data_IF_277494494971
#
_entry.id   IF_277494494971
#
_cell.length_a   1.000
_cell.length_b   1.000
_cell.length_c   1.000
_cell.angle_alpha   90.00
_cell.angle_beta   90.00
_cell.angle_gamma   90.00
#
_symmetry.space_group_name_H-M   'P 1'
#
loop_
_entity.id
_entity.type
_entity.pdbx_description
1 polymer ?
#
# COMPACT_ATOMS: atom_id res chain seq x y z
N UNK A 1 -5.29 -4.27 27.02
CA UNK A 1 -5.69 -4.08 25.66
C UNK A 1 -7.08 -4.89 25.31
N UNK A 2 -8.38 -4.78 25.10
CA UNK A 2 -9.10 -5.28 25.26
C UNK A 2 -9.45 -6.29 24.31
N UNK A 3 -9.43 -7.82 24.03
CA UNK A 3 -9.83 -8.54 23.28
C UNK A 3 -10.06 -7.84 22.16
N UNK A 4 -9.76 -8.48 21.03
CA UNK A 4 -10.28 -8.02 19.60
C UNK A 4 -11.37 -8.07 19.49
N UNK A 5 -12.07 -6.82 19.08
CA UNK A 5 -13.80 -6.81 19.02
C UNK A 5 -14.14 -7.67 17.84
N UNK A 6 -15.03 -7.89 17.83
CA UNK A 6 -15.87 -9.08 16.76
C UNK A 6 -16.36 -7.31 15.70
N UNK A 7 -16.18 -7.94 15.20
CA UNK A 7 -16.77 -7.05 13.96
C UNK A 7 -18.09 -7.53 13.51
N UNK A 8 -19.32 -7.18 14.13
CA UNK A 8 -20.66 -7.61 13.99
C UNK A 8 -21.10 -7.00 12.20
N UNK A 9 -20.23 -5.89 11.56
CA UNK A 9 -20.94 -5.33 9.98
C UNK A 9 -19.85 -4.67 10.02
N UNK A 10 -19.66 -4.27 8.58
CA UNK A 10 -18.65 -3.09 8.42
C UNK A 10 -19.81 -2.61 7.08
N UNK A 11 -19.96 -1.38 6.98
CA UNK A 11 -20.90 -0.98 5.79
C UNK A 11 -20.24 0.24 5.26
N UNK A 12 -20.13 0.39 3.79
CA UNK A 12 -19.86 2.00 3.43
C UNK A 12 -21.38 2.95 3.47
N UNK A 13 -20.36 4.25 4.30
CA UNK A 13 -21.25 5.05 4.38
C UNK A 13 -21.48 5.60 3.26
N UNK A 14 -23.29 5.68 2.83
CA UNK A 14 -23.12 6.34 1.17
C UNK A 14 -23.00 7.90 0.84
N UNK A 15 -21.81 7.85 -0.55
CA UNK A 15 -21.67 9.21 -0.80
C UNK A 15 -20.20 10.33 0.04
N UNK A 16 -19.86 9.11 1.04
CA UNK A 16 -18.31 9.67 1.83
C UNK A 16 -17.41 9.24 0.92
N UNK A 17 -17.53 8.56 -0.18
CA UNK A 17 -16.20 8.86 -0.94
C UNK A 17 -15.91 10.38 -1.85
N UNK A 18 -14.71 10.70 -1.05
CA UNK A 18 -14.50 11.91 -1.78
C UNK A 18 -12.78 11.49 -2.69
N UNK A 19 -12.62 12.79 -4.00
CA UNK A 19 -10.94 13.04 -4.16
C UNK A 19 -10.72 14.26 -3.24
N UNK A 20 -9.38 14.10 -2.68
CA UNK A 20 -9.72 15.44 -2.01
C UNK A 20 -8.54 16.40 -2.84
N UNK A 21 -7.44 15.17 -3.52
CA UNK A 21 -6.38 16.09 -4.63
C UNK A 21 -5.85 15.52 -5.23
N UNK A 22 -5.45 16.00 -6.44
CA UNK A 22 -4.65 14.90 -7.19
C UNK A 22 -3.45 15.24 -6.51
N UNK A 23 -2.94 14.46 -6.16
CA UNK A 23 -1.19 14.18 -5.16
C UNK A 23 -0.17 14.59 -6.53
N UNK A 24 0.07 14.35 -7.70
CA UNK A 24 0.90 14.35 -8.80
C UNK A 24 0.38 14.94 -9.73
N UNK A 25 1.47 15.36 -10.46
CA UNK A 25 1.37 15.62 -12.04
C UNK A 25 0.31 14.38 -12.68
N UNK A 26 0.23 14.19 -14.11
CA UNK A 26 -0.22 13.12 -14.83
C UNK A 26 0.49 12.95 -16.35
N UNK A 27 0.64 11.90 -16.36
CA UNK A 27 1.24 11.54 -17.75
C UNK A 27 0.47 9.87 -18.48
N UNK A 28 0.43 9.99 -19.75
CA UNK A 28 0.03 8.83 -20.44
C UNK A 28 1.22 8.12 -20.73
N UNK A 29 1.62 6.40 -20.08
CA UNK A 29 2.48 5.75 -20.98
C UNK A 29 2.13 5.44 -22.03
N UNK A 30 1.20 5.38 -22.70
CA UNK A 30 0.92 4.86 -24.22
C UNK A 30 -0.14 5.52 -24.88
N UNK A 31 -0.66 5.38 -26.28
CA UNK A 31 0.98 6.66 -26.72
C UNK A 31 0.60 8.05 -25.52
N UNK A 32 1.79 8.71 -25.79
CA UNK A 32 1.58 9.88 -25.19
C UNK A 32 0.95 11.69 -25.55
N UNK A 33 -0.15 11.17 -25.30
CA UNK A 33 -1.09 12.58 -25.53
C UNK A 33 -0.90 12.98 -24.49
N UNK A 34 -1.35 14.34 -25.13
CA UNK A 34 -1.42 15.42 -23.92
C UNK A 34 -2.54 15.20 -22.96
N UNK A 35 -2.33 14.69 -22.05
CA UNK A 35 -2.30 15.03 -20.94
C UNK A 35 -2.14 15.86 -20.25
N UNK A 36 -3.01 17.44 -19.70
CA UNK A 36 -2.47 18.66 -19.51
C UNK A 36 -1.43 19.05 -18.20
N UNK A 37 -0.66 18.18 -18.20
CA UNK A 37 0.67 18.17 -16.99
C UNK A 37 0.39 18.04 -15.56
N UNK A 38 0.62 19.28 -15.30
CA UNK A 38 0.88 19.35 -13.78
C UNK A 38 -0.27 20.00 -13.29
N UNK A 39 -1.71 20.12 -13.94
CA UNK A 39 -2.91 20.18 -13.66
C UNK A 39 -3.94 19.49 -13.18
N UNK A 40 -5.02 19.86 -12.21
CA UNK A 40 -5.64 19.06 -11.84
C UNK A 40 -7.32 19.41 -12.61
N UNK A 41 -7.89 18.15 -13.60
CA UNK A 41 -9.11 18.21 -14.39
C UNK A 41 -10.27 18.83 -14.13
N UNK A 42 -10.60 19.03 -12.61
CA UNK A 42 -11.64 19.56 -12.05
C UNK A 42 -11.64 20.74 -11.41
N UNK A 43 -10.06 21.44 -11.45
CA UNK A 43 -9.54 22.65 -10.85
C UNK A 43 -9.78 22.28 -9.00
N UNK A 44 -9.87 21.16 -8.28
CA UNK A 44 -9.06 20.42 -7.00
C UNK A 44 -8.12 21.31 -6.95
N UNK A 45 -7.40 21.21 -5.45
CA UNK A 45 -6.48 21.01 -4.83
C UNK A 45 -5.02 20.55 -5.97
N UNK A 46 -4.18 21.00 -6.11
CA UNK A 46 -3.13 20.24 -6.97
C UNK A 46 -1.35 20.39 -6.05
N UNK A 47 -1.35 20.05 -4.63
CA UNK A 47 -0.41 20.49 -3.70
C UNK A 47 0.98 19.86 -4.26
N UNK A 48 1.49 19.88 -5.24
CA UNK A 48 2.57 19.04 -5.27
C UNK A 48 2.97 19.77 -6.53
N UNK A 49 3.47 20.23 -7.27
CA UNK A 49 4.29 21.03 -8.73
C UNK A 49 5.54 19.38 -9.00
N UNK A 50 5.02 18.48 -9.59
CA UNK A 50 5.76 17.65 -9.67
C UNK A 50 6.54 17.05 -11.34
N UNK A 51 6.38 18.03 -11.67
CA UNK A 51 7.12 18.71 -12.92
C UNK A 51 8.18 18.92 -12.85
N UNK A 52 8.35 20.07 -11.78
CA UNK A 52 9.78 20.91 -11.14
C UNK A 52 10.41 19.56 -10.92
N UNK A 53 10.30 18.45 -10.48
CA UNK A 53 11.24 17.33 -10.06
C UNK A 53 11.40 16.05 -11.07
N UNK A 54 10.73 16.67 -12.34
CA UNK A 54 10.84 15.64 -13.49
C UNK A 54 10.43 14.25 -13.45
N UNK A 55 9.53 14.38 -12.53
CA UNK A 55 8.58 13.65 -12.45
C UNK A 55 7.00 13.89 -13.22
N UNK A 56 7.02 13.58 -14.17
CA UNK A 56 5.08 13.61 -15.09
C UNK A 56 4.39 12.59 -14.40
N UNK A 57 4.23 11.96 -14.08
CA UNK A 57 3.47 11.05 -13.60
C UNK A 57 3.50 9.69 -12.77
N UNK A 58 3.46 9.49 -12.01
CA UNK A 58 3.73 8.13 -11.15
C UNK A 58 2.72 7.24 -10.87
N UNK A 59 2.60 5.82 -9.92
CA UNK A 59 1.19 4.95 -9.85
C UNK A 59 1.60 4.64 -8.18
N UNK A 60 1.20 3.47 -7.81
CA UNK A 60 0.79 3.49 -6.34
C UNK A 60 1.11 4.19 -5.37
N UNK A 61 2.11 3.78 -3.98
CA UNK A 61 2.39 4.58 -2.92
C UNK A 61 2.44 4.16 -1.83
N UNK A 62 2.77 2.68 -1.47
CA UNK A 62 3.72 2.03 -0.67
C UNK A 62 3.96 2.85 0.35
N UNK A 63 3.62 3.14 1.50
CA UNK A 63 4.29 4.13 2.87
C UNK A 63 4.26 3.76 4.39
N UNK A 64 5.23 4.11 4.73
CA UNK A 64 4.81 4.59 6.38
C UNK A 64 5.14 5.68 6.54
N UNK A 65 4.98 5.40 8.25
CA UNK A 65 5.71 6.51 9.73
C UNK A 65 6.71 6.54 9.94
N UNK A 66 8.01 7.06 9.66
CA UNK A 66 9.64 7.03 10.06
C UNK A 66 10.01 8.71 10.55
N UNK A 67 10.14 8.60 11.74
CA UNK A 67 10.53 9.42 12.18
C UNK A 67 9.76 11.37 12.11
N UNK A 68 8.82 11.07 12.14
CA UNK A 68 7.87 11.96 11.86
C UNK A 68 7.07 12.18 10.69
N UNK A 69 7.74 11.28 9.84
CA UNK A 69 7.36 12.00 8.37
C UNK A 69 6.62 10.75 7.80
N UNK A 70 5.78 10.86 7.16
CA UNK A 70 5.15 9.66 6.27
C UNK A 70 5.58 9.89 4.84
N UNK A 71 6.59 8.36 4.59
CA UNK A 71 7.15 8.24 3.70
C UNK A 71 6.50 7.60 2.33
N UNK A 72 6.06 7.84 1.55
CA UNK A 72 5.92 7.36 0.00
C UNK A 72 6.65 6.94 -0.70
N UNK A 73 6.71 5.62 -0.82
CA UNK A 73 7.20 5.02 -2.54
C UNK A 73 6.49 4.93 -3.50
N UNK A 74 6.55 5.50 -4.45
CA UNK A 74 5.81 5.31 -6.14
C UNK A 74 6.54 4.74 -6.56
N UNK A 75 5.77 4.09 -7.42
CA UNK A 75 6.34 3.23 -9.16
C UNK A 75 6.05 4.19 -10.56
N UNK A 76 7.12 3.29 -11.34
CA UNK A 76 7.05 3.43 -12.11
C UNK A 76 6.71 5.00 -12.93
N UNK A 77 7.44 5.93 -12.31
CA UNK A 77 8.14 7.52 -13.33
C UNK A 77 8.25 7.30 -14.38
N UNK A 78 7.79 7.38 -15.91
CA UNK A 78 7.95 7.89 -16.92
C UNK A 78 8.84 8.47 -17.29
N UNK A 79 9.86 8.55 -18.56
CA UNK A 79 9.75 7.03 -19.45
C UNK A 79 10.64 5.88 -18.71
N UNK A 80 11.73 6.38 -17.81
CA UNK A 80 12.46 5.48 -17.44
C UNK A 80 11.86 4.11 -16.55
N UNK A 81 10.10 4.40 -16.25
CA UNK A 81 9.85 3.86 -14.75
C UNK A 81 10.69 3.30 -13.88
N UNK A 82 11.37 4.50 -13.58
CA UNK A 82 11.63 4.48 -12.13
C UNK A 82 11.05 4.82 -10.79
N UNK A 83 11.46 4.83 -9.61
CA UNK A 83 10.62 4.99 -8.44
C UNK A 83 10.87 6.13 -7.17
N UNK A 84 9.60 6.76 -7.69
CA UNK A 84 10.07 8.29 -6.49
C UNK A 84 9.66 8.26 -5.06
N UNK A 85 11.02 8.72 -4.50
CA UNK A 85 10.56 8.40 -3.02
C UNK A 85 10.33 10.10 -2.61
N UNK A 86 9.29 10.02 -1.45
CA UNK A 86 9.22 11.51 -1.17
C UNK A 86 8.39 11.19 0.15
N UNK A 87 8.28 12.24 1.29
CA UNK A 87 7.79 12.42 2.22
C UNK A 87 7.15 13.89 2.60
N UNK A 88 6.39 13.20 3.84
CA UNK A 88 5.06 14.60 4.28
C UNK A 88 5.24 14.55 5.95
N UNK A 89 5.52 15.71 6.18
CA UNK A 89 5.00 16.36 7.43
C UNK A 89 3.89 16.78 8.02
N UNK A 90 2.42 17.14 7.29
CA UNK A 90 1.87 17.79 6.77
C UNK A 90 0.67 16.52 8.38
N UNK A 91 -0.07 17.54 9.01
CA UNK A 91 -0.69 16.38 9.56
C UNK A 91 -2.05 16.26 9.90
N UNK A 92 -2.68 16.26 8.68
CA UNK A 92 -4.07 16.51 8.37
C UNK A 92 -4.14 16.40 6.52
N UNK A 93 -4.52 15.77 5.88
CA UNK A 93 -4.77 15.94 4.51
C UNK A 93 -5.83 16.83 3.78
N UNK A 94 -6.74 17.47 4.67
CA UNK A 94 -7.90 18.24 4.07
C UNK A 94 -7.89 19.64 4.51
N UNK A 95 -8.52 20.61 3.87
CA UNK A 95 -8.75 20.52 2.27
C UNK A 95 -8.25 20.34 1.33
N UNK A 96 -6.86 20.61 0.87
CA UNK A 96 -5.99 20.67 0.28
C UNK A 96 -5.36 19.54 -0.45
N UNK A 97 -5.19 18.46 0.33
CA UNK A 97 -4.32 17.55 0.01
C UNK A 97 -3.27 17.77 0.97
N UNK A 98 -1.89 17.08 0.88
CA UNK A 98 -0.87 17.17 1.15
C UNK A 98 0.43 17.68 0.79
N UNK A 99 1.41 18.49 1.22
CA UNK A 99 3.04 18.16 0.22
C UNK A 99 3.96 17.66 0.53
N UNK A 100 4.37 16.76 -0.55
CA UNK A 100 5.26 15.80 -0.90
C UNK A 100 6.53 16.72 -0.96
N UNK A 101 7.43 15.78 -0.29
CA UNK A 101 8.83 16.76 -0.25
C UNK A 101 9.72 15.69 -0.77
N UNK A 102 10.51 15.77 -2.09
CA UNK A 102 10.70 14.48 -2.72
C UNK A 102 12.40 14.21 -2.37
N UNK A 103 13.04 12.93 -2.64
CA UNK A 103 14.61 13.02 -2.71
C UNK A 103 15.02 13.56 -3.79
N UNK A 104 15.96 14.75 -3.95
CA UNK A 104 16.15 14.92 -5.10
C UNK A 104 17.85 14.97 -4.88
N UNK A 105 18.09 14.51 -6.61
CA UNK A 105 19.69 14.88 -6.99
C UNK A 105 20.16 16.69 -7.10
N UNK A 106 21.11 16.39 -6.63
CA UNK A 106 22.09 18.10 -6.82
C UNK A 106 21.50 19.01 -7.85
N UNK A 107 20.67 18.30 -8.98
CA UNK A 107 20.60 18.97 -9.96
C UNK A 107 19.06 19.48 -10.32
N UNK A 108 18.32 18.56 -8.96
CA UNK A 108 16.86 19.24 -8.90
C UNK A 108 16.30 18.26 -9.75
N UNK A 109 16.13 16.72 -9.95
CA UNK A 109 15.72 16.03 -10.47
C UNK A 109 16.14 14.65 -9.52
N UNK A 110 14.50 13.91 -9.61
CA UNK A 110 14.34 13.19 -8.37
C UNK A 110 15.35 12.18 -8.31
N UNK A 111 15.77 11.66 -7.49
CA UNK A 111 16.89 10.60 -7.00
C UNK A 111 15.53 9.48 -7.08
N UNK A 112 15.55 8.22 -7.55
CA UNK A 112 14.81 7.36 -7.74
C UNK A 112 15.32 6.14 -6.15
N UNK A 113 14.72 5.18 -6.29
CA UNK A 113 15.03 4.16 -5.01
C UNK A 113 15.51 3.43 -5.73
N UNK A 114 16.54 2.96 -5.14
CA UNK A 114 17.71 2.15 -5.34
C UNK A 114 18.56 1.09 -4.09
N UNK A 115 18.14 -0.43 -5.02
CA UNK A 115 18.68 -1.43 -4.60
C UNK A 115 20.02 -1.80 -4.65
N UNK A 116 20.72 -1.79 -3.30
CA UNK A 116 21.97 -2.58 -3.20
C UNK A 116 22.08 -3.91 -2.72
N UNK A 117 22.21 -4.84 -3.85
CA UNK A 117 22.06 -6.48 -3.64
C UNK A 117 23.14 -7.00 -2.90
N UNK A 118 24.15 -6.59 -2.42
CA UNK A 118 25.42 -6.60 -1.70
C UNK A 118 26.06 -6.25 -1.34
N UNK A 119 26.55 -6.10 -0.11
CA UNK A 119 28.02 -4.57 0.57
C UNK A 119 29.23 -4.77 -0.77
N UNK A 120 29.09 -3.49 -0.97
CA UNK A 120 30.43 -2.93 -1.96
C UNK A 120 29.86 -2.80 -2.63
N UNK A 121 28.70 -3.70 -3.45
CA UNK A 121 27.69 -3.31 -4.82
C UNK A 121 27.47 -2.00 -5.32
N UNK A 122 27.81 -1.50 -6.78
CA UNK A 122 26.72 -0.78 -6.68
C UNK A 122 25.43 -0.83 -6.88
N UNK A 123 24.53 -0.04 -6.47
CA UNK A 123 22.38 0.44 -6.35
C UNK A 123 22.16 0.15 -7.55
N UNK A 124 21.04 -0.23 -7.75
CA UNK A 124 20.60 -0.02 -9.03
C UNK A 124 19.22 0.34 -9.04
N UNK A 125 18.76 0.93 -9.73
CA UNK A 125 17.19 1.14 -9.54
C UNK A 125 16.33 0.55 -10.38
N UNK A 126 14.78 -0.32 -9.52
CA UNK A 126 14.26 -0.52 -10.37
C UNK A 126 13.82 -0.41 -11.73
N UNK A 127 13.32 -1.69 -12.17
CA UNK A 127 12.86 -0.54 -14.28
C UNK A 127 11.37 -0.99 -14.08
N UNK A 128 10.87 -0.84 -15.34
CA UNK A 128 9.52 -1.38 -15.75
C UNK A 128 8.80 -2.61 -14.84
N UNK A 129 7.98 -2.65 -14.05
CA UNK A 129 6.87 -3.21 -13.40
C UNK A 129 7.51 -3.73 -12.39
N UNK A 130 8.52 -3.43 -11.59
CA UNK A 130 9.28 -3.70 -10.34
C UNK A 130 9.25 -2.21 -9.52
N UNK A 131 8.80 -2.48 -8.41
CA UNK A 131 8.15 -1.19 -7.65
C UNK A 131 8.31 -1.52 -6.02
N UNK A 132 7.90 -0.50 -4.93
CA UNK A 132 8.00 -0.85 -3.93
C UNK A 132 6.42 -1.16 -3.81
N UNK A 133 6.53 -2.31 -3.09
CA UNK A 133 4.82 -2.94 -2.42
C UNK A 133 4.71 -2.46 -1.40
N UNK A 134 5.40 -2.44 0.04
CA UNK A 134 5.27 -1.90 1.17
C UNK A 134 5.81 -1.58 1.73
N UNK A 135 5.75 -0.86 3.65
CA UNK A 135 7.03 -0.25 3.87
C UNK A 135 6.66 -0.38 5.33
N UNK A 136 7.77 -0.21 6.08
CA UNK A 136 7.49 -0.03 7.67
C UNK A 136 8.62 0.78 8.27
N UNK A 137 8.14 1.16 9.38
CA UNK A 137 9.77 1.20 10.24
C UNK A 137 9.57 0.98 11.87
N UNK A 138 10.69 0.57 12.11
CA UNK A 138 10.95 0.11 13.23
C UNK A 138 11.96 0.11 13.85
N UNK A 139 12.00 1.02 14.86
CA UNK A 139 13.71 1.32 16.33
C UNK A 139 13.92 2.14 15.79
N UNK A 140 13.73 3.14 14.50
CA UNK A 140 14.54 4.60 13.57
C UNK A 140 15.08 3.55 12.16
N UNK A 141 14.89 2.25 11.71
CA UNK A 141 15.34 1.88 10.73
C UNK A 141 14.02 2.09 9.76
N UNK A 142 13.96 2.02 9.02
CA UNK A 142 12.84 2.31 7.90
C UNK A 142 13.33 1.36 6.65
N UNK A 143 11.90 0.26 6.39
CA UNK A 143 12.25 -0.92 5.74
C UNK A 143 11.04 -0.81 4.85
N UNK A 144 11.73 -1.38 3.52
CA UNK A 144 10.83 -1.43 2.56
C UNK A 144 10.85 -2.51 1.59
N UNK A 145 9.30 -3.20 1.20
CA UNK A 145 9.49 -4.34 0.60
C UNK A 145 9.70 -4.13 -1.04
N UNK A 146 10.22 -5.15 -1.93
CA UNK A 146 9.86 -4.21 -3.22
C UNK A 146 10.32 -5.62 -4.06
N UNK A 147 9.19 -5.58 -5.22
CA UNK A 147 9.81 -6.89 -6.23
C UNK A 147 11.28 -6.19 -7.38
N UNK A 148 11.68 -6.54 -7.64
CA UNK A 148 12.91 -6.15 -8.73
C UNK A 148 13.57 -7.38 -9.41
N UNK A 149 14.36 -7.15 -10.13
CA UNK A 149 15.27 -7.90 -10.78
C UNK A 149 16.65 -7.62 -9.94
N UNK A 150 17.19 -8.97 -9.57
CA UNK A 150 18.35 -9.12 -9.36
C UNK A 150 19.44 -9.39 -10.02
N UNK A 151 20.98 -8.84 -9.73
CA UNK A 151 21.87 -8.53 -10.68
C UNK A 151 22.15 -9.69 -11.97
N UNK A 152 21.23 -10.59 -11.88
CA UNK A 152 21.47 -11.95 -12.52
C UNK A 152 20.31 -12.34 -13.15
N UNK A 153 19.16 -10.91 -13.19
CA UNK A 153 18.16 -10.61 -14.15
C UNK A 153 17.10 -11.53 -13.42
N UNK A 154 17.13 -11.96 -12.07
CA UNK A 154 16.05 -13.26 -11.36
C UNK A 154 15.08 -11.88 -10.67
N UNK A 155 13.84 -12.25 -11.00
CA UNK A 155 12.81 -11.32 -10.38
C UNK A 155 12.26 -11.96 -8.96
N UNK A 156 12.42 -11.00 -7.99
CA UNK A 156 12.12 -11.62 -6.89
C UNK A 156 11.40 -10.78 -5.83
N UNK A 157 10.99 -10.78 -4.99
CA UNK A 157 10.74 -9.86 -3.95
C UNK A 157 11.52 -9.68 -2.66
N UNK A 158 11.78 -8.55 -2.13
CA UNK A 158 13.14 -8.39 -1.30
C UNK A 158 12.39 -7.36 -0.47
N UNK A 159 12.83 -8.15 1.10
CA UNK A 159 13.42 -7.05 1.85
C UNK A 159 14.37 -5.95 2.06
N UNK A 160 13.89 -4.35 1.98
CA UNK A 160 15.38 -3.66 2.30
C UNK A 160 15.31 -3.06 3.03
N UNK A 161 16.48 -2.33 3.64
CA UNK A 161 16.74 -1.92 4.84
C UNK A 161 17.27 -0.12 3.72
N UNK A 162 16.84 1.41 4.55
CA UNK A 162 17.47 2.72 4.19
C UNK A 162 18.41 2.56 4.46
N UNK A 163 19.47 3.24 3.97
CA UNK A 163 21.03 3.39 4.38
C UNK A 163 20.85 4.92 5.09
N UNK A 164 20.30 5.84 4.30
CA UNK A 164 19.85 7.21 4.87
C UNK A 164 18.56 7.65 4.68
N UNK A 165 17.38 7.34 5.60
CA UNK A 165 15.64 7.29 4.88
C UNK A 165 15.73 9.05 4.31
N UNK A 166 15.94 9.73 4.67
CA UNK A 166 15.85 11.41 4.28
C UNK A 166 16.90 11.91 3.38
N UNK A 167 17.81 10.88 2.76
CA UNK A 167 18.93 11.99 2.31
C UNK A 167 19.44 10.80 1.21
N UNK A 168 19.49 9.66 1.49
CA UNK A 168 19.59 8.92 0.40
C UNK A 168 18.53 7.88 -0.29
N UNK A 169 18.37 7.34 -1.62
CA UNK A 169 17.57 6.86 -2.43
C UNK A 169 17.47 5.17 -1.87
N UNK A 170 19.46 4.89 -1.58
CA UNK A 170 19.78 3.52 -0.93
C UNK A 170 19.15 2.73 -0.23
N UNK A 171 19.07 1.24 -1.13
CA UNK A 171 18.37 0.91 0.39
C UNK A 171 19.49 -0.95 -0.05
N UNK A 172 19.89 -1.57 1.16
CA UNK A 172 20.21 -2.49 1.47
C UNK A 172 19.27 -3.53 1.30
N UNK A 173 19.56 -4.80 0.18
CA UNK A 173 18.44 -5.83 0.42
C UNK A 173 19.07 -7.08 2.18
N UNK A 174 18.18 -7.27 2.63
CA UNK A 174 18.23 -8.33 3.90
C UNK A 174 17.80 -9.46 3.24
N UNK A 175 16.98 -9.38 2.30
CA UNK A 175 16.52 -11.26 2.09
C UNK A 175 15.83 -11.06 1.05
N UNK A 176 15.41 -11.99 0.34
CA UNK A 176 14.40 -12.51 -0.71
C UNK A 176 13.31 -13.45 0.17
N UNK A 177 11.75 -12.93 -0.45
CA UNK A 177 10.58 -13.60 0.43
C UNK A 177 10.29 -14.81 -0.59
N UNK A 178 9.56 -15.96 -0.14
CA UNK A 178 8.37 -16.57 -1.12
C UNK A 178 8.19 -16.02 -1.84
N UNK A 179 7.60 -16.63 -2.89
CA UNK A 179 6.83 -15.80 -4.33
C UNK A 179 5.56 -16.04 -3.65
N UNK A 180 4.76 -16.64 -3.09
CA UNK A 180 3.42 -16.16 -2.16
C UNK A 180 3.27 -14.98 -1.34
N UNK A 181 4.65 -14.01 -1.41
CA UNK A 181 4.86 -12.58 -0.73
C UNK A 181 5.78 -11.85 -1.73
N UNK A 182 4.97 -11.58 -3.19
CA UNK A 182 5.42 -11.05 -4.18
C UNK A 182 5.21 -9.49 -3.98
N UNK A 183 3.92 -9.12 -3.68
CA UNK A 183 3.75 -7.73 -2.75
C UNK A 183 3.09 -8.21 -1.47
N UNK A 184 3.57 -7.09 -1.20
CA UNK A 184 3.49 -7.16 0.76
C UNK A 184 3.17 -5.77 1.35
N UNK A 185 1.86 -6.35 2.00
CA UNK A 185 1.53 -5.31 2.71
C UNK A 185 1.85 -5.52 4.13
N UNK A 186 2.57 -4.47 4.68
CA UNK A 186 3.41 -4.62 6.47
C UNK A 186 2.12 -4.05 7.47
N UNK A 187 2.45 -4.46 8.68
CA UNK A 187 2.15 -3.96 9.85
C UNK A 187 2.50 -4.42 11.17
N UNK A 188 3.07 -3.38 11.76
CA UNK A 188 4.04 -3.21 12.74
C UNK A 188 2.96 -3.55 13.86
N UNK A 189 3.02 -4.55 14.85
CA UNK A 189 2.01 -4.78 16.09
C UNK A 189 3.04 -4.86 17.30
N UNK A 190 2.50 -4.69 18.00
CA UNK A 190 2.50 -5.48 19.46
C UNK A 190 1.84 -6.47 19.86
N UNK A 191 2.79 -7.65 20.17
CA UNK A 191 2.26 -9.11 19.86
C UNK A 191 1.29 -9.50 20.89
N UNK A 192 1.56 -8.78 22.04
CA UNK A 192 0.91 -9.32 23.48
C UNK A 192 -1.00 -8.35 22.73
N UNK A 193 -1.27 -8.05 21.95
CA UNK A 193 -2.28 -6.76 21.66
C UNK A 193 -3.17 -8.03 20.83
N UNK A 194 -2.83 -9.46 20.12
CA UNK A 194 -3.53 -10.40 18.92
C UNK A 194 -2.85 -11.75 19.77
N UNK A 195 -4.19 -12.30 20.28
CA UNK A 195 -3.60 -13.66 20.36
C UNK A 195 -3.79 -14.48 19.59
N UNK A 196 -2.76 -15.55 19.70
CA UNK A 196 -2.74 -16.48 18.32
C UNK A 196 -1.66 -16.22 17.79
N UNK A 197 -0.68 -15.43 18.02
CA UNK A 197 0.74 -14.91 17.51
C UNK A 197 1.65 -16.37 17.82
N UNK A 198 2.63 -16.56 16.92
CA UNK A 198 3.43 -17.46 17.46
C UNK A 198 4.36 -17.05 18.64
N UNK A 199 4.27 -15.84 18.98
CA UNK A 199 4.38 -15.54 19.92
C UNK A 199 3.83 -14.11 21.00
N UNK A 200 3.35 -13.96 22.12
CA UNK A 200 3.13 -12.64 22.76
C UNK A 200 3.97 -11.89 23.39
N UNK A 201 4.74 -11.94 23.15
CA UNK A 201 5.98 -11.07 23.69
C UNK A 201 6.97 -9.88 22.60
N UNK A 202 6.76 -8.74 23.09
CA UNK A 202 7.68 -8.11 21.77
C UNK A 202 6.81 -7.09 20.97
N UNK A 203 7.54 -6.57 20.04
CA UNK A 203 6.84 -6.89 18.60
C UNK A 203 6.85 -7.66 18.06
N UNK A 204 5.86 -7.54 16.72
CA UNK A 204 6.15 -8.29 15.46
C UNK A 204 6.15 -7.16 14.21
N UNK A 205 6.18 -8.30 13.38
CA UNK A 205 5.15 -7.60 11.77
C UNK A 205 4.33 -8.70 11.22
N UNK A 206 3.31 -7.90 10.87
CA UNK A 206 2.19 -9.04 10.10
C UNK A 206 2.34 -8.34 9.13
N UNK A 207 2.31 -9.53 7.92
CA UNK A 207 2.60 -9.47 6.74
C UNK A 207 1.30 -10.28 5.66
N UNK A 208 0.67 -9.21 5.29
CA UNK A 208 -0.42 -10.20 4.19
C UNK A 208 0.55 -9.92 2.77
N UNK A 209 0.69 -11.26 1.81
CA UNK A 209 1.37 -11.30 0.97
C UNK A 209 0.13 -11.82 0.22
N UNK A 210 0.75 -11.21 -1.65
CA UNK A 210 -0.13 -11.33 -2.62
C UNK A 210 0.94 -11.87 -3.49
N UNK A 211 0.70 -13.36 -4.12
CA UNK A 211 1.26 -14.12 -5.08
C UNK A 211 0.96 -13.40 -6.41
N UNK A 212 1.08 -12.41 -6.44
CA UNK A 212 1.02 -11.20 -7.69
C UNK A 212 -0.64 -10.96 -8.31
N UNK A 213 -1.54 -12.55 -8.11
CA UNK A 213 -2.32 -12.58 -9.08
C UNK A 213 -3.74 -13.64 -8.35
N UNK A 214 -3.58 -14.35 -7.66
CA UNK A 214 -4.38 -15.45 -7.71
C UNK A 214 -4.67 -15.16 -5.83
N UNK A 215 -3.93 -15.26 -4.82
CA UNK A 215 -4.26 -15.08 -3.51
C UNK A 215 -3.49 -14.38 -2.42
N UNK A 216 -4.09 -14.07 -1.71
CA UNK A 216 -3.83 -13.35 -0.31
C UNK A 216 -2.86 -14.48 0.81
N UNK A 217 -2.34 -14.54 1.70
CA UNK A 217 -1.60 -15.27 2.34
C UNK A 217 -0.80 -14.30 3.72
N UNK A 218 -0.99 -15.01 4.94
CA UNK A 218 -0.52 -14.28 6.07
C UNK A 218 1.05 -14.77 6.15
N UNK A 219 1.72 -14.12 6.64
CA UNK A 219 2.97 -14.26 7.79
C UNK A 219 2.89 -13.52 8.80
N UNK A 220 3.85 -13.53 9.81
CA UNK A 220 4.32 -12.81 10.86
C UNK A 220 6.07 -13.42 10.72
N UNK A 221 6.47 -12.33 11.99
CA UNK A 221 7.64 -12.34 12.18
C UNK A 221 8.11 -11.56 13.66
N UNK A 222 8.94 -11.93 14.43
CA UNK A 222 9.10 -10.78 15.48
C UNK A 222 10.27 -9.86 14.96
N UNK A 223 10.02 -8.80 16.14
CA UNK A 223 10.71 -7.29 15.70
C UNK A 223 11.81 -7.35 16.91
N UNK A 224 12.88 -7.60 16.82
CA UNK A 224 14.08 -6.92 17.37
C UNK A 224 14.59 -5.65 17.49
N UNK A 225 14.76 -4.73 18.71
CA UNK A 225 15.35 -3.17 18.68
C UNK A 225 16.69 -2.92 17.79
N UNK A 226 17.57 -4.28 17.95
CA UNK A 226 18.94 -4.25 18.31
C UNK A 226 19.51 -4.72 16.58
N UNK A 227 18.70 -5.19 16.18
CA UNK A 227 19.11 -6.30 14.72
C UNK A 227 17.68 -6.07 14.07
N UNK A 228 18.85 -6.40 12.35
CA UNK A 228 17.43 -6.52 11.27
C UNK A 228 16.40 -7.23 11.45
N UNK A 229 15.54 -7.87 10.23
CA UNK A 229 14.83 -8.92 10.61
C UNK A 229 15.39 -10.85 9.72
N UNK A 230 15.01 -11.54 10.31
CA UNK A 230 16.09 -12.26 9.81
C UNK A 230 14.81 -13.41 8.58
N UNK A 231 15.10 -13.79 7.58
CA UNK A 231 14.20 -14.86 6.97
C UNK A 231 13.58 -16.20 7.82
N UNK A 232 14.53 -16.54 8.34
CA UNK A 232 14.42 -17.50 9.69
C UNK A 232 13.38 -17.24 10.32
N UNK A 233 13.03 -16.42 10.82
CA UNK A 233 11.85 -15.88 11.64
C UNK A 233 10.34 -15.88 11.13
N UNK A 234 10.29 -15.84 9.93
CA UNK A 234 9.09 -15.94 9.45
C UNK A 234 8.00 -17.03 9.97
N UNK A 235 7.30 -16.92 10.04
CA UNK A 235 6.17 -17.88 10.62
C UNK A 235 4.99 -17.56 9.61
N UNK A 236 4.45 -18.77 8.52
CA UNK A 236 3.75 -18.70 7.96
C UNK A 236 2.28 -19.32 8.30
N UNK A 237 0.96 -18.53 8.00
CA UNK A 237 -0.52 -19.13 8.60
C UNK A 237 -0.42 -20.05 7.84
N UNK A 238 -0.42 -21.36 8.60
CA UNK A 238 -0.93 -22.77 8.18
C UNK A 238 -2.19 -22.76 8.56
N UNK A 239 -3.19 -21.89 8.60
CA UNK A 239 -4.92 -22.31 8.65
C UNK A 239 -5.28 -22.71 9.95
N UNK A 240 -6.10 -22.93 10.34
CA UNK A 240 -6.89 -23.63 11.99
C UNK A 240 -5.93 -22.82 13.10
N UNK A 241 -5.39 -21.75 13.20
CA UNK A 241 -4.66 -21.28 14.69
C UNK A 241 -3.07 -21.84 14.81
N UNK A 242 -2.92 -22.22 13.20
CA UNK A 242 -1.22 -22.84 13.34
C UNK A 242 -0.70 -21.68 12.59
N UNK A 243 0.97 -21.90 12.89
CA UNK A 243 1.45 -21.13 11.94
C UNK A 243 3.34 -22.57 11.57
N UNK A 244 3.63 -22.38 10.94
CA UNK A 244 4.52 -22.78 9.76
C UNK A 244 6.00 -22.30 9.43
N UNK A 245 7.06 -23.10 10.11
CA UNK A 245 8.47 -21.86 9.04
C UNK A 245 8.55 -22.34 7.52
N UNK A 246 8.00 -23.35 7.30
CA UNK A 246 7.84 -23.58 5.48
C UNK A 246 6.57 -22.65 4.83
N UNK A 247 7.46 -22.29 4.21
CA UNK A 247 6.66 -21.05 3.56
C UNK A 247 5.30 -21.78 2.71
N UNK A 248 5.90 -23.16 1.83
CA UNK A 248 4.89 -23.80 1.25
C UNK A 248 3.64 -24.17 1.74
N UNK A 249 3.50 -24.66 2.91
CA UNK A 249 3.11 -24.68 4.07
C UNK A 249 1.62 -23.20 4.11
N UNK A 250 2.06 -22.32 3.94
CA UNK A 250 0.99 -21.04 4.14
C UNK A 250 0.10 -21.14 3.54
N UNK A 251 -1.25 -21.15 3.86
CA UNK A 251 -2.41 -21.36 3.73
C UNK A 251 -2.87 -19.92 3.28
N UNK A 252 -3.57 -20.25 2.09
CA UNK A 252 -4.52 -18.82 0.70
C UNK A 252 -6.01 -18.24 2.23
N UNK A 253 -5.39 -17.08 2.60
CA UNK A 253 -6.49 -16.59 3.44
C UNK A 253 -7.82 -16.27 2.24
N UNK A 254 -7.96 -15.58 1.17
CA UNK A 254 -8.99 -15.65 0.17
C UNK A 254 -8.27 -15.55 -1.18
N UNK A 255 -8.76 -15.98 -2.14
CA UNK A 255 -8.67 -15.48 -3.69
C UNK A 255 -9.40 -14.23 -3.59
N UNK A 256 -8.34 -13.44 -4.42
CA UNK A 256 -8.42 -12.42 -5.76
C UNK A 256 -8.16 -12.45 -7.22
N UNK A 257 -8.84 -11.70 -8.16
CA UNK A 257 -8.81 -12.15 -9.55
C UNK A 257 -8.06 -10.74 -10.07
N UNK A 258 -7.18 -10.39 -9.50
CA UNK A 258 -6.58 -9.15 -10.00
C UNK A 258 -4.85 -9.11 -9.79
N UNK A 259 -4.31 -8.32 -10.53
CA UNK A 259 -2.71 -7.98 -10.57
C UNK A 259 -2.29 -7.22 -9.32
N UNK A 260 -2.62 -6.31 -8.84
CA UNK A 260 -3.01 -5.04 -7.95
C UNK A 260 -2.63 -5.51 -6.43
N UNK A 261 -2.13 -4.01 -6.01
CA UNK A 261 -1.47 -3.98 -4.86
C UNK A 261 -2.88 -4.01 -3.75
N UNK A 262 -2.20 -4.51 -2.63
CA UNK A 262 -2.82 -4.58 -1.60
C UNK A 262 -2.11 -3.58 -0.45
N UNK A 263 -2.64 -3.40 0.79
CA UNK A 263 -2.67 -2.61 1.60
C UNK A 263 -2.98 -2.81 2.83
N UNK A 264 -2.29 -2.64 4.50
CA UNK A 264 -3.33 -2.78 5.01
C UNK A 264 -2.85 -1.82 6.57
N UNK A 265 -3.51 -2.15 7.50
CA UNK A 265 -3.32 -1.02 8.73
C UNK A 265 -4.65 -1.21 9.71
N UNK A 266 -4.36 -0.53 10.99
CA UNK A 266 -5.15 -0.87 12.13
C UNK A 266 -6.23 0.26 12.86
N UNK A 267 -7.21 0.23 12.18
CA UNK A 267 -7.93 1.33 13.30
C UNK A 267 -7.79 1.31 14.78
N UNK A 268 -6.92 1.87 14.89
CA UNK A 268 -6.32 1.73 17.16
C UNK A 268 -7.27 1.92 17.43
N UNK A 269 -8.32 2.58 18.05
CA UNK A 269 -8.97 2.73 18.40
C UNK A 269 -10.29 1.28 19.10
N UNK A 270 -10.41 0.85 17.98
CA UNK A 270 -10.87 -0.26 17.94
C UNK A 270 -10.14 -1.42 18.06
N UNK A 271 -8.55 -1.55 17.54
CA UNK A 271 -8.23 -2.54 17.91
C UNK A 271 -8.24 -3.70 16.39
N UNK A 272 -9.22 -3.12 15.03
CA UNK A 272 -9.54 -4.34 14.02
C UNK A 272 -9.00 -4.15 13.17
N UNK A 273 -8.68 -4.72 12.20
CA UNK A 273 -7.64 -4.77 11.04
C UNK A 273 -8.11 -4.70 9.95
N UNK A 274 -7.44 -4.30 9.14
CA UNK A 274 -8.09 -3.02 7.57
C UNK A 274 -7.02 -3.73 6.34
N UNK A 275 -7.51 -4.40 5.61
CA UNK A 275 -6.97 -4.61 3.97
C UNK A 275 -7.83 -4.21 3.23
N UNK A 276 -7.03 -3.46 2.35
CA UNK A 276 -7.63 -2.60 0.60
C UNK A 276 -6.78 -3.59 -0.28
N UNK A 277 -7.89 -3.89 -0.98
CA UNK A 277 -7.41 -5.03 -2.20
C UNK A 277 -8.09 -4.22 -3.15
N UNK A 278 -8.20 -4.93 -4.62
CA UNK A 278 -8.65 -4.36 -6.34
C UNK A 278 -9.88 -5.39 -6.14
N UNK A 279 -10.82 -5.49 -6.98
CA UNK A 279 -11.57 -6.51 -7.50
C UNK A 279 -11.91 -6.54 -9.27
N UNK A 280 -10.63 -5.69 -9.81
CA UNK A 280 -10.92 -6.06 -11.15
C UNK A 280 -10.33 -7.19 -11.95
N UNK A 281 -11.06 -7.72 -12.45
CA UNK A 281 -11.00 -9.10 -13.55
C UNK A 281 -9.95 -9.18 -14.42
N UNK A 282 -8.75 -10.41 -14.16
CA UNK A 282 -7.56 -10.67 -14.88
C UNK A 282 -7.68 -11.89 -15.71
N UNK A 283 -7.86 -11.29 -16.88
CA UNK A 283 -8.85 -12.18 -17.80
C UNK A 283 -7.71 -13.96 -17.97
N UNK A 284 -7.98 -14.87 -18.54
CA UNK A 284 -7.26 -16.24 -17.84
C UNK A 284 -5.48 -16.08 -18.77
N UNK A 285 -5.29 -15.36 -19.31
CA UNK A 285 -4.03 -14.53 -20.21
C UNK A 285 -3.00 -14.21 -18.83
N UNK A 286 -3.43 -13.60 -17.66
CA UNK A 286 -2.98 -12.72 -17.20
C UNK A 286 -2.73 -11.06 -17.54
N UNK A 287 -3.59 -10.80 -18.64
CA UNK A 287 -3.88 -9.67 -18.88
C UNK A 287 -5.27 -8.91 -18.49
N UNK A 288 -5.44 -7.55 -18.31
CA UNK A 288 -6.88 -6.92 -18.12
C UNK A 288 -6.96 -6.12 -18.87
N UNK A 289 -7.75 -6.44 -19.77
CA UNK A 289 -8.43 -5.68 -20.48
C UNK A 289 -8.99 -4.18 -20.17
N UNK A 290 -8.62 -3.13 -20.52
CA UNK A 290 -9.32 -1.74 -20.15
C UNK A 290 -10.82 -1.84 -19.89
N UNK A 291 -11.59 -2.82 -20.78
CA UNK A 291 -13.07 -3.23 -20.18
C UNK A 291 -13.11 -3.56 -18.71
N UNK A 292 -12.55 -4.35 -18.37
CA UNK A 292 -11.93 -5.06 -17.11
C UNK A 292 -11.94 -4.41 -16.41
N UNK A 293 -10.69 -3.72 -16.39
CA UNK A 293 -10.22 -2.26 -15.59
C UNK A 293 -10.96 -1.92 -14.96
N UNK A 294 -11.92 -1.15 -16.11
CA UNK A 294 -12.50 -0.34 -16.34
C UNK A 294 -13.75 -0.11 -14.98
N UNK A 295 -14.22 -1.97 -14.49
CA UNK A 295 -15.21 -2.17 -13.71
C UNK A 295 -14.62 -2.58 -12.35
N UNK A 296 -12.88 -2.31 -12.09
CA UNK A 296 -12.42 -2.58 -11.18
C UNK A 296 -12.75 -1.56 -9.53
N UNK A 297 -12.96 -2.05 -8.83
CA UNK A 297 -13.40 -1.59 -7.44
C UNK A 297 -12.74 -2.07 -6.02
N UNK A 298 -11.93 -0.53 -5.65
CA UNK A 298 -11.42 -0.80 -4.54
C UNK A 298 -12.63 -1.00 -3.26
N UNK A 299 -11.57 -2.32 -2.33
CA UNK A 299 -12.67 -2.96 -1.40
C UNK A 299 -11.44 -2.79 -0.16
N UNK A 300 -12.47 -2.78 0.97
CA UNK A 300 -11.97 -2.81 2.08
C UNK A 300 -12.66 -3.87 2.80
N UNK A 301 -11.68 -4.71 3.35
CA UNK A 301 -12.14 -5.92 4.48
C UNK A 301 -11.69 -5.63 5.87
N UNK A 302 -12.64 -5.91 6.76
CA UNK A 302 -12.64 -5.16 8.43
C UNK A 302 -12.64 -6.62 9.32
N UNK A 303 -11.77 -6.43 9.63
CA UNK A 303 -11.69 -7.87 11.00
C UNK A 303 -11.08 -7.70 12.37
N UNK A 304 -11.29 -8.74 13.36
CA UNK A 304 -10.90 -8.32 14.75
C UNK A 304 -9.52 -8.82 14.70
N UNK A 305 -9.16 -9.85 14.11
CA UNK A 305 -7.64 -10.68 14.25
C UNK A 305 -7.38 -10.65 12.13
N UNK A 306 -6.32 -10.67 12.56
CA UNK A 306 -5.77 -10.44 10.74
C UNK A 306 -6.19 -11.69 10.06
N UNK A 307 -5.99 -13.16 10.20
CA UNK A 307 -6.44 -14.35 10.00
C UNK A 307 -8.27 -13.87 9.90
N UNK A 308 -9.18 -13.34 10.35
CA UNK A 308 -10.57 -13.15 10.25
C UNK A 308 -11.18 -12.30 8.40
N UNK A 309 -9.61 -11.39 7.94
CA UNK A 309 -9.79 -10.99 7.24
C UNK A 309 -10.17 -11.92 5.90
N UNK A 310 -9.93 -13.27 6.08
CA UNK A 310 -10.67 -13.88 5.27
C UNK A 310 -11.74 -14.36 4.82
N UNK A 311 -12.82 -14.26 6.38
CA UNK A 311 -14.37 -14.18 6.46
C UNK A 311 -15.19 -12.78 6.54
N UNK A 312 -14.05 -11.54 6.70
CA UNK A 312 -15.12 -10.34 5.98
C UNK A 312 -15.78 -10.09 4.96
N UNK A 313 -16.74 -9.37 4.85
CA UNK A 313 -17.29 -8.95 3.78
C UNK A 313 -16.59 -8.37 3.27
N UNK A 314 -16.41 -8.01 1.77
CA UNK A 314 -16.18 -6.55 0.90
C UNK A 314 -16.40 -5.50 1.23
N UNK A 315 -16.22 -4.21 1.71
CA UNK A 315 -17.11 -2.97 1.74
C UNK A 315 -16.75 -2.26 0.37
N UNK A 316 -17.59 -1.91 -0.91
CA UNK A 316 -16.85 -0.85 -2.16
C UNK A 316 -16.30 0.39 -1.46
N UNK A 317 -15.13 0.30 -1.60
CA UNK A 317 -15.47 1.96 -0.87
C UNK A 317 -14.94 3.00 -2.05
N UNK A 318 -14.78 2.22 -3.12
CA UNK A 318 -14.72 3.34 -4.47
C UNK A 318 -15.40 2.19 -6.00
N UNK A 319 -16.26 2.41 -6.22
CA UNK A 319 -16.64 2.33 -7.29
C UNK A 319 -16.81 2.99 -8.95
N UNK A 320 -16.28 2.30 -9.57
CA UNK A 320 -16.18 3.51 -11.32
C UNK A 320 -17.43 3.68 -11.63
N UNK A 321 -18.40 2.84 -11.16
CA UNK A 321 -19.88 2.95 -12.00
C UNK A 321 -20.85 4.56 -10.87
N UNK A 322 -20.32 4.47 -9.66
CA UNK A 322 -20.40 5.16 -8.06
C UNK A 322 -20.53 6.36 -8.67
N UNK A 323 -18.86 6.59 -8.82
CA UNK A 323 -18.31 7.59 -8.25
C UNK A 323 -17.62 8.15 -9.35
N UNK A 324 -17.80 7.77 -10.46
CA UNK A 324 -17.97 8.41 -11.59
C UNK A 324 -16.23 9.24 -12.52
N UNK A 325 -15.69 8.76 -12.11
CA UNK A 325 -13.72 9.08 -12.65
C UNK A 325 -13.87 9.36 -13.60
N UNK A 326 -14.44 9.21 -14.86
CA UNK A 326 -14.03 9.56 -16.19
C UNK A 326 -14.47 10.83 -16.58
N UNK A 327 -13.50 11.55 -17.44
CA UNK A 327 -13.43 12.98 -17.25
C UNK A 327 -12.60 13.72 -16.61
N UNK A 328 -12.84 13.09 -15.25
CA UNK A 328 -12.32 13.88 -14.14
C UNK A 328 -11.27 13.18 -14.20
N UNK A 329 -10.45 12.70 -13.24
CA UNK A 329 -9.10 11.68 -12.90
C UNK A 329 -8.67 10.77 -13.63
N UNK A 330 -9.80 10.34 -14.56
CA UNK A 330 -9.31 8.87 -15.34
C UNK A 330 -10.03 9.38 -16.85
N UNK A 331 -8.67 9.16 -17.40
CA UNK A 331 -9.13 8.70 -19.39
C UNK A 331 -9.76 7.61 -20.06
N UNK A 332 -10.50 8.23 -20.77
CA UNK A 332 -11.30 6.66 -21.91
C UNK A 332 -10.49 7.24 -23.08
N UNK A 333 -10.27 6.22 -24.02
CA UNK A 333 -10.51 4.54 -23.91
C UNK A 333 -9.06 4.32 -22.89
N UNK A 334 -9.05 3.30 -22.39
CA UNK A 334 -7.92 2.79 -21.71
C UNK A 334 -7.81 2.82 -19.98
N UNK A 335 -7.93 3.88 -19.19
CA UNK A 335 -8.13 4.31 -17.79
C UNK A 335 -8.86 3.16 -17.27
N UNK A 336 -8.08 2.97 -15.69
CA UNK A 336 -8.79 2.31 -14.69
C UNK A 336 -7.70 3.01 -13.44
N UNK A 337 -9.37 2.43 -12.42
CA UNK A 337 -8.22 2.54 -10.86
C UNK A 337 -7.62 1.46 -10.33
N UNK A 338 -6.82 1.89 -9.73
CA UNK A 338 -6.13 0.74 -9.07
C UNK A 338 -5.10 1.21 -7.56
N UNK A 339 -4.66 0.25 -7.14
CA UNK A 339 -3.31 0.91 -6.19
C UNK A 339 -4.01 1.33 -4.73
N UNK A 340 -4.82 0.33 -4.35
CA UNK A 340 -5.60 1.70 -3.05
C UNK A 340 -4.68 0.97 -2.09
N UNK A 341 -3.73 2.41 -1.74
CA UNK A 341 -3.21 2.24 -0.34
C UNK A 341 -3.71 3.21 0.87
N UNK A 342 -3.76 2.65 2.00
CA UNK A 342 -4.43 2.92 3.32
C UNK A 342 -2.92 3.93 3.80
N UNK A 343 -3.50 5.15 4.23
CA UNK A 343 -2.56 5.99 4.84
C UNK A 343 -3.35 6.07 6.07
N UNK A 344 -2.75 5.23 7.03
CA UNK A 344 -2.82 4.95 8.72
C UNK A 344 -2.69 6.07 9.65
N UNK A 345 -1.66 6.81 9.13
CA UNK A 345 -1.28 8.19 9.89
C UNK A 345 -2.80 9.14 10.09
N UNK A 346 -3.86 8.84 9.16
CA UNK A 346 -4.82 9.90 8.90
C UNK A 346 -5.93 9.08 9.36
N UNK A 347 -6.05 7.79 9.28
CA UNK A 347 -7.72 6.80 9.60
C UNK A 347 -7.62 7.35 11.25
N UNK A 348 -9.38 7.69 11.28
CA UNK A 348 -9.80 8.25 12.18
C UNK A 348 -11.16 7.35 12.72
N UNK A 349 -11.29 7.32 13.97
CA UNK A 349 -12.33 6.61 14.82
C UNK A 349 -13.02 7.54 15.31
N UNK A 350 -14.57 7.71 14.74
CA UNK A 350 -15.62 8.54 15.57
C UNK A 350 -16.69 7.41 16.34
N UNK A 351 -16.24 7.21 17.88
CA UNK A 351 -17.63 6.32 18.36
C UNK A 351 -18.88 7.09 18.72
N UNK A 352 -19.34 8.08 18.36
CA UNK A 352 -20.84 8.03 18.84
C UNK A 352 -21.78 7.55 17.40
N UNK A 353 -20.61 8.04 16.13
CA UNK A 353 -21.42 7.39 14.79
C UNK A 353 -20.92 5.98 14.51
N UNK A 354 -20.47 5.24 14.65
CA UNK A 354 -19.62 4.03 14.53
C UNK A 354 -18.74 4.42 12.94
N UNK A 355 -18.39 5.25 13.28
CA UNK A 355 -17.59 6.03 11.71
C UNK A 355 -15.92 5.85 11.53
N UNK A 356 -15.74 4.92 10.96
CA UNK A 356 -14.27 5.21 10.31
C UNK A 356 -13.79 5.93 9.20
N UNK A 357 -13.35 7.32 9.19
CA UNK A 357 -12.97 7.58 8.25
C UNK A 357 -11.53 7.22 8.36
N UNK A 358 -11.17 6.86 6.42
CA UNK A 358 -9.63 6.27 6.38
C UNK A 358 -9.37 7.23 4.66
N UNK A 359 -8.14 7.51 5.04
CA UNK A 359 -7.95 8.25 4.02
C UNK A 359 -6.75 7.16 2.98
N UNK A 360 -6.82 7.42 1.54
CA UNK A 360 -5.85 5.96 0.89
C UNK A 360 -5.50 7.31 -0.66
N UNK A 361 -4.35 6.51 -1.07
CA UNK A 361 -3.76 7.24 -2.41
C UNK A 361 -5.19 6.06 -2.96
N UNK A 362 -5.10 6.46 -4.58
CA UNK A 362 -5.59 5.45 -5.58
C UNK A 362 -4.65 6.12 -6.85
N UNK A 363 -4.71 4.81 -7.22
CA UNK A 363 -3.48 4.94 -9.03
C UNK A 363 -4.93 5.03 -10.14
N UNK A 364 -4.70 6.05 -11.05
CA UNK A 364 -5.64 5.63 -11.98
C UNK A 364 -4.11 5.34 -12.99
N UNK A 365 -4.32 4.38 -13.99
CA UNK A 365 -3.85 4.18 -14.88
C UNK A 365 -3.36 4.32 -15.91
N UNK A 366 -4.55 5.31 -16.32
CA UNK A 366 -4.33 6.35 -17.44
C UNK A 366 -5.06 7.79 -17.31
N UNK A 367 -4.94 9.15 -16.46
CA UNK A 367 -2.99 9.29 -16.74
C UNK A 367 -2.42 8.14 -15.19
N UNK A 368 -0.95 8.39 -15.12
CA UNK A 368 -0.28 8.04 -13.97
C UNK A 368 -0.49 9.32 -12.99
N UNK A 369 -1.40 9.41 -12.41
CA UNK A 369 -1.60 10.51 -11.59
C UNK A 369 -2.44 10.02 -10.33
N UNK A 370 -1.42 9.84 -9.32
CA UNK A 370 -1.79 9.54 -7.66
C UNK A 370 -3.14 10.87 -7.34
N UNK A 371 -4.08 9.70 -6.85
CA UNK A 371 -5.24 10.97 -6.32
C UNK A 371 -5.32 10.88 -4.90
N UNK A 372 -5.47 11.64 -3.96
CA UNK A 372 -5.58 11.21 -2.55
C UNK A 372 -7.41 10.98 -2.54
N UNK A 373 -7.69 9.82 -1.94
CA UNK A 373 -9.19 9.69 -1.44
C UNK A 373 -9.23 10.00 -0.22
N UNK A 374 -10.34 9.92 0.06
CA UNK A 374 -11.29 9.88 1.18
C UNK A 374 -12.50 8.55 1.81
N UNK A 375 -13.11 8.11 2.06
CA UNK A 375 -13.95 7.18 2.19
C UNK A 375 -14.27 6.99 3.65
N UNK A 376 -15.63 6.77 4.05
CA UNK A 376 -16.03 6.39 5.37
C UNK A 376 -16.83 4.95 5.35
N UNK A 377 -16.63 4.01 6.24
CA UNK A 377 -17.03 2.68 6.45
C UNK A 377 -17.67 3.14 8.37
N UNK A 378 -18.99 2.19 7.99
CA UNK A 378 -20.02 2.21 9.67
C UNK A 378 -19.28 0.84 10.01
N UNK A 379 -18.47 0.54 11.02
CA UNK A 379 -18.24 -0.72 11.73
C UNK A 379 -19.12 -0.51 13.22
N UNK A 380 -19.84 -1.85 13.44
CA UNK A 380 -21.02 -1.90 14.40
C UNK A 380 -19.93 -2.84 15.04
N UNK A 381 -19.77 -2.75 16.44
CA UNK A 381 -19.08 -3.42 17.46
C UNK A 381 -20.37 -3.92 18.06
N UNK A 382 -20.23 -5.24 19.11
CA UNK A 382 -21.23 -5.97 20.47
C UNK A 382 -21.19 -4.26 21.22
N UNK A 383 -22.67 -3.87 21.40
CA UNK A 383 -22.53 -2.64 22.79
C UNK A 383 -22.03 -3.76 23.99
N UNK A 384 -20.89 -2.98 25.04
CA UNK A 384 -19.83 -3.82 26.07
C UNK A 384 -18.71 -4.19 25.64
N UNK A 385 -18.49 -3.82 24.28
CA UNK A 385 -17.08 -4.64 23.69
C UNK A 385 -15.99 -3.87 24.16
N UNK A 386 -16.46 -2.15 24.38
CA UNK A 386 -15.90 -0.63 24.77
C UNK A 386 -15.58 -0.89 26.10
N UNK A 387 -15.01 -1.28 26.87
CA UNK A 387 -14.93 -1.25 28.42
C UNK A 387 -13.13 -1.36 28.36
#
# INVERSE_FOLDING_TARGET
>A
MPDGIVVESAEYVPASTRRIASLTAGATIDPPGPWPGDTDVEGLAHPNNTLAWGVPGVDLGANTDHDGKLFFFFGDVPPENHDLVAYTTDGYPEPTGIRLTPLLRPDGHFDPFQIRFAAGAPARAPGRDQTPTGAFSYRGRLYVFATANAPDGHYGSFLTRAVDPSRSPVYDKLFELHPKFSQVAPCCVQNSTIEGLPSSEGDGLIMFGDDHFLGVYLAWMPLFADRDPSPTEIRYWAGGGQWSTDADSAQRLFSKSTWTSISTGRVKELGVWMLLNQTAVVSPDNSVTAAEGARGRIVARIAGTPWDIAHASEVVIFDPQRDDPEGHYLVRPGGFAYGGYLLNRYTRWENKTQIVTIWYLLSPFKPYQVQLMRSQIRVRAPSGSMR
#
